data_IF_100652788773
#
_entry.id   IF_100652788773
#
_cell.length_a   1.000
_cell.length_b   1.000
_cell.length_c   1.000
_cell.angle_alpha   90.00
_cell.angle_beta   90.00
_cell.angle_gamma   90.00
#
_symmetry.space_group_name_H-M   'P 1'
#
loop_
_entity.id
_entity.type
_entity.pdbx_description
1 polymer ?
#
# COMPACT_ATOMS: atom_id res chain seq x y z
N UNK A 1 -2.04 8.24 -8.98
CA UNK A 1 -2.21 7.96 -7.82
C UNK A 1 -2.85 5.82 -7.44
N UNK A 2 -2.13 5.41 -6.38
CA UNK A 2 -2.46 4.21 -6.43
C UNK A 2 -1.90 3.73 -4.94
N UNK A 3 -3.16 2.81 -4.77
CA UNK A 3 -3.16 1.76 -3.56
C UNK A 3 -2.16 0.93 -3.32
N UNK A 4 -1.42 0.51 -2.18
CA UNK A 4 -0.41 -0.14 -2.10
C UNK A 4 -1.14 -0.93 -0.81
N UNK A 5 -1.79 -2.54 -1.08
CA UNK A 5 -1.58 -3.22 0.03
C UNK A 5 -0.92 -4.39 0.05
N UNK A 6 -1.05 -5.05 1.00
CA UNK A 6 -0.33 -6.33 1.45
C UNK A 6 -1.07 -7.52 1.02
N UNK A 7 -0.07 -8.76 1.04
CA UNK A 7 -0.62 -10.18 1.17
C UNK A 7 -1.08 -10.53 2.71
N UNK A 8 -0.01 -9.96 3.47
CA UNK A 8 -0.46 -9.79 5.06
C UNK A 8 0.31 -8.63 5.84
N UNK A 9 0.48 -8.70 7.16
CA UNK A 9 1.14 -7.90 8.14
C UNK A 9 2.64 -7.62 7.88
N UNK A 10 2.93 -6.88 7.91
CA UNK A 10 4.57 -6.75 8.32
C UNK A 10 5.41 -7.33 7.15
N UNK A 11 4.60 -7.20 5.73
CA UNK A 11 5.52 -7.14 4.38
C UNK A 11 6.13 -6.15 4.08
N UNK A 12 6.28 -5.05 4.77
CA UNK A 12 7.00 -4.42 4.26
C UNK A 12 6.30 -3.32 3.51
N UNK A 13 5.16 -2.40 3.51
CA UNK A 13 4.48 -2.18 2.71
C UNK A 13 5.32 -0.66 2.68
N UNK A 14 5.30 -0.01 4.31
CA UNK A 14 5.84 1.29 4.69
C UNK A 14 7.41 1.32 3.81
N UNK A 15 8.00 0.32 3.93
CA UNK A 15 9.43 0.41 3.02
C UNK A 15 9.44 0.32 1.68
N UNK A 16 8.34 -0.15 0.86
CA UNK A 16 8.39 -0.47 -0.25
C UNK A 16 7.29 1.15 -0.93
N UNK A 17 6.84 1.78 -0.16
CA UNK A 17 6.10 3.34 -0.06
C UNK A 17 7.31 4.17 0.30
N UNK A 18 7.84 3.95 0.76
CA UNK A 18 9.43 4.70 1.03
C UNK A 18 10.23 4.88 -0.31
N UNK A 19 10.43 3.81 -0.63
CA UNK A 19 10.94 3.20 -1.85
C UNK A 19 10.37 4.12 -3.12
N UNK A 20 9.44 3.91 -3.15
CA UNK A 20 8.53 4.14 -4.81
C UNK A 20 8.23 5.88 -4.32
N UNK A 21 8.04 6.79 -3.15
CA UNK A 21 8.17 8.00 -3.25
C UNK A 21 9.20 8.60 -2.95
N UNK A 22 10.24 8.15 -3.14
CA UNK A 22 11.88 8.88 -2.97
C UNK A 22 12.16 8.46 -4.28
N UNK A 23 11.93 7.55 -4.65
CA UNK A 23 12.31 7.64 -6.12
C UNK A 23 11.31 8.32 -7.23
N UNK A 24 10.22 8.72 -7.04
CA UNK A 24 9.03 9.39 -8.07
C UNK A 24 9.57 10.70 -7.49
N UNK A 25 9.87 11.12 -6.45
CA UNK A 25 10.20 12.68 -5.73
C UNK A 25 11.38 13.00 -6.11
N UNK A 26 12.61 12.11 -6.00
CA UNK A 26 13.88 12.82 -6.21
C UNK A 26 14.66 12.45 -7.14
N UNK A 27 14.35 11.63 -8.18
CA UNK A 27 14.63 11.05 -9.02
C UNK A 27 13.73 11.46 -10.26
N UNK A 28 12.51 10.97 -10.40
CA UNK A 28 11.32 11.85 -11.39
C UNK A 28 11.22 13.01 -11.10
N UNK A 29 11.37 13.78 -10.30
CA UNK A 29 10.80 14.66 -9.88
C UNK A 29 9.04 15.34 -9.91
N UNK A 30 8.87 14.39 -9.44
CA UNK A 30 7.42 14.32 -9.35
C UNK A 30 6.71 15.03 -8.01
N UNK A 31 5.95 15.67 -8.17
CA UNK A 31 4.87 15.82 -6.57
C UNK A 31 4.43 15.01 -5.89
N UNK A 32 4.69 14.03 -5.28
CA UNK A 32 4.73 13.25 -4.57
C UNK A 32 3.63 13.16 -2.91
N UNK A 33 2.39 12.88 -2.60
CA UNK A 33 2.13 12.83 -1.01
C UNK A 33 1.83 11.28 -0.67
N UNK A 34 0.82 11.45 0.28
CA UNK A 34 1.21 10.01 1.45
C UNK A 34 -0.49 10.50 2.05
N UNK A 35 -0.57 9.09 1.99
CA UNK A 35 -1.91 8.58 2.67
C UNK A 35 -1.85 7.62 3.40
N UNK A 36 -2.01 7.21 4.66
CA UNK A 36 -1.95 5.77 5.55
C UNK A 36 -3.66 5.68 5.54
N UNK A 37 -4.93 5.58 5.18
CA UNK A 37 -6.27 5.79 5.65
C UNK A 37 -6.84 5.71 6.76
N UNK A 38 -5.96 4.40 7.25
CA UNK A 38 -6.03 3.68 8.81
C UNK A 38 -4.77 3.50 9.09
N UNK A 39 -4.15 3.62 10.53
CA UNK A 39 -2.88 3.16 10.60
C UNK A 39 -3.49 2.54 12.62
N UNK A 40 -2.45 1.69 13.11
CA UNK A 40 -2.80 1.08 13.88
C UNK A 40 -1.39 0.10 14.66
N UNK A 41 -1.54 1.01 15.99
CA UNK A 41 0.00 0.38 17.21
C UNK A 41 0.99 1.75 17.12
N UNK A 42 0.47 3.02 16.44
CA UNK A 42 1.49 4.19 16.66
C UNK A 42 1.09 5.15 15.66
N UNK A 43 2.07 5.85 14.92
CA UNK A 43 1.89 6.62 14.23
C UNK A 43 3.42 6.38 13.08
N UNK A 44 4.14 5.66 13.26
CA UNK A 44 5.57 5.78 12.99
C UNK A 44 5.34 5.45 11.44
N UNK A 45 4.82 4.77 10.80
CA UNK A 45 4.65 4.60 8.99
C UNK A 45 4.62 6.15 8.91
N UNK A 46 3.42 6.26 9.14
CA UNK A 46 3.00 8.19 8.72
C UNK A 46 4.47 9.26 9.30
N UNK A 47 4.76 8.93 9.49
CA UNK A 47 5.78 10.38 10.43
C UNK A 47 7.07 9.84 9.25
N UNK A 48 7.62 8.36 9.17
CA UNK A 48 8.61 7.95 8.19
C UNK A 48 8.48 8.95 7.09
N UNK A 49 7.27 8.34 6.28
CA UNK A 49 6.95 9.12 5.04
C UNK A 49 6.88 10.70 4.85
N UNK A 50 5.86 11.01 5.63
CA UNK A 50 5.86 12.59 6.25
C UNK A 50 7.66 13.17 5.91
N UNK A 51 8.30 12.31 6.71
CA UNK A 51 9.62 13.28 7.21
C UNK A 51 10.43 12.78 5.78
N UNK A 52 10.32 11.69 5.26
CA UNK A 52 10.81 11.20 3.77
C UNK A 52 10.99 12.30 2.99
N UNK A 53 9.23 12.05 2.62
CA UNK A 53 8.97 13.14 1.21
C UNK A 53 8.35 14.46 1.84
N UNK A 54 9.07 15.12 2.70
CA UNK A 54 8.66 16.12 3.31
C UNK A 54 7.57 17.11 3.31
N UNK A 55 6.66 16.32 3.55
CA UNK A 55 5.37 16.43 3.31
C UNK A 55 4.69 17.57 5.12
N UNK A 56 4.13 18.43 4.41
CA UNK A 56 3.77 19.45 5.46
C UNK A 56 2.75 19.49 6.22
N UNK A 57 1.84 18.77 5.48
CA UNK A 57 0.60 18.28 6.04
C UNK A 57 0.51 17.76 7.54
N UNK A 58 -0.18 18.11 8.28
CA UNK A 58 -0.42 18.04 9.92
C UNK A 58 -0.51 16.10 9.62
N UNK A 59 -0.18 15.10 10.80
CA UNK A 59 -0.39 14.12 10.63
C UNK A 59 -1.93 13.30 10.18
N UNK A 60 -2.52 13.97 11.50
CA UNK A 60 -3.90 14.03 10.92
C UNK A 60 -5.11 13.86 9.69
N UNK A 61 -3.93 14.77 8.79
CA UNK A 61 -4.95 14.89 7.27
C UNK A 61 -3.80 13.37 6.66
N UNK A 62 -2.77 13.23 6.75
CA UNK A 62 -2.14 12.14 6.16
C UNK A 62 -2.46 10.35 6.80
N UNK A 63 -2.91 10.03 8.19
CA UNK A 63 -3.62 9.49 8.94
C UNK A 63 -4.83 10.04 9.72
N UNK A 64 -5.82 10.14 8.87
CA UNK A 64 -7.06 10.49 9.53
C UNK A 64 -7.75 9.35 10.32
N UNK A 65 -7.53 7.84 10.45
CA UNK A 65 -7.74 7.43 11.26
C UNK A 65 -6.83 6.46 12.22
N UNK A 66 -6.07 7.04 13.42
CA UNK A 66 -5.15 6.33 14.08
C UNK A 66 -5.75 5.56 15.45
N UNK A 67 -5.33 4.60 15.36
CA UNK A 67 -5.34 3.75 16.88
C UNK A 67 -4.50 3.24 17.57
N UNK A 68 -4.58 3.32 18.68
CA UNK A 68 -3.00 2.88 19.66
C UNK A 68 -2.80 1.58 19.65
N UNK A 69 -3.56 0.62 19.55
CA UNK A 69 -3.12 -0.38 19.97
C UNK A 69 -2.85 -1.47 18.51
N UNK A 70 -1.77 -2.13 18.17
CA UNK A 70 -1.42 -2.71 17.27
C UNK A 70 -2.24 -4.24 17.17
N UNK A 71 -3.13 -4.24 16.37
CA UNK A 71 -4.37 -4.68 16.22
C UNK A 71 -4.75 -5.16 15.01
N UNK A 72 -5.59 -5.63 14.41
CA UNK A 72 -6.53 -4.88 13.24
C UNK A 72 -7.73 -3.99 13.80
N UNK A 73 -7.79 -3.22 12.43
CA UNK A 73 -8.63 -1.61 13.19
C UNK A 73 -9.95 -2.35 13.32
N UNK A 74 -10.82 -3.49 13.03
CA UNK A 74 -11.80 -4.17 13.81
C UNK A 74 -11.27 -3.87 15.34
N UNK A 75 -10.77 -4.99 15.85
CA UNK A 75 -10.13 -5.15 16.96
C UNK A 75 -9.57 -4.17 17.92
N UNK A 76 -9.22 -3.36 17.07
CA UNK A 76 -8.42 -2.00 17.84
C UNK A 76 -9.71 -1.24 18.10
N UNK A 77 -10.79 -0.89 17.05
CA UNK A 77 -11.81 -0.09 17.83
C UNK A 77 -12.93 -0.38 18.73
N UNK A 78 -12.69 -1.80 18.44
CA UNK A 78 -13.58 -2.29 19.58
C UNK A 78 -12.58 -2.28 21.12
N UNK A 79 -11.50 -2.67 21.29
CA UNK A 79 -10.67 -2.58 22.29
C UNK A 79 -10.44 -1.09 22.99
N UNK A 80 -10.19 0.14 21.94
CA UNK A 80 -10.42 1.42 22.17
C UNK A 80 -11.19 2.06 23.03
N UNK A 81 -12.67 1.11 22.53
CA UNK A 81 -13.72 1.96 22.78
C UNK A 81 -14.38 3.17 22.10
N UNK A 82 -13.32 2.94 20.81
CA UNK A 82 -13.51 3.67 19.97
C UNK A 82 -14.75 3.99 19.36
N UNK A 83 -15.78 5.10 19.59
CA UNK A 83 -17.05 4.86 19.19
C UNK A 83 -17.08 5.81 17.94
N UNK A 84 -16.98 5.31 16.99
CA UNK A 84 -17.06 5.74 15.56
C UNK A 84 -17.82 5.08 14.41
N UNK A 85 -18.80 5.78 13.64
CA UNK A 85 -19.62 5.13 12.90
C UNK A 85 -18.66 4.75 11.67
N UNK A 86 -18.87 3.48 10.85
CA UNK A 86 -18.46 3.51 9.45
C UNK A 86 -18.70 4.65 8.53
N UNK A 87 -19.92 5.65 8.17
CA UNK A 87 -20.17 6.76 7.98
C UNK A 87 -18.72 7.31 7.89
N UNK A 88 -18.48 7.77 9.40
CA UNK A 88 -17.79 8.97 9.67
C UNK A 88 -16.23 8.19 9.70
N UNK A 89 -15.85 7.41 9.57
CA UNK A 89 -14.46 6.67 8.96
C UNK A 89 -14.85 7.16 7.42
N UNK A 90 -15.31 6.89 6.32
CA UNK A 90 -15.59 7.09 4.95
C UNK A 90 -15.42 8.47 4.90
N UNK A 91 -15.76 9.42 6.03
CA UNK A 91 -16.03 10.89 6.06
C UNK A 91 -14.80 11.46 5.98
N UNK A 92 -13.84 10.88 7.29
CA UNK A 92 -12.91 11.24 7.65
C UNK A 92 -11.29 10.70 6.29
N UNK A 93 -11.79 9.34 6.02
CA UNK A 93 -10.65 9.13 4.70
C UNK A 93 -11.03 9.68 3.23
N UNK A 94 -12.18 10.18 3.25
CA UNK A 94 -12.26 10.59 1.71
C UNK A 94 -12.01 12.17 1.94
N UNK A 95 -12.44 12.86 3.16
CA UNK A 95 -11.76 14.17 2.77
C UNK A 95 -10.26 14.29 3.01
N UNK A 96 -9.20 13.78 3.83
CA UNK A 96 -8.01 13.67 3.78
C UNK A 96 -7.50 13.44 2.23
N UNK A 97 -8.23 12.23 1.37
CA UNK A 97 -8.08 11.73 0.07
C UNK A 97 -8.19 12.56 -0.78
N UNK A 98 -9.25 13.50 -0.81
CA UNK A 98 -9.81 14.58 -2.23
C UNK A 98 -8.81 15.81 -1.77
N UNK A 99 -8.29 16.02 -0.45
CA UNK A 99 -7.52 17.46 -0.40
C UNK A 99 -6.12 16.74 -0.44
N UNK A 100 -5.72 15.96 -0.48
CA UNK A 100 -4.37 15.38 -0.70
C UNK A 100 -3.94 15.14 -2.17
N UNK A 101 -5.20 14.07 -2.94
CA UNK A 101 -5.14 14.02 -4.25
C UNK A 101 -5.20 15.46 -4.97
N UNK A 102 -5.45 16.78 -4.74
CA UNK A 102 -6.06 17.66 -5.43
C UNK A 102 -4.31 18.83 -5.28
N UNK A 103 -3.40 18.13 -4.14
CA UNK A 103 -2.14 18.93 -3.91
C UNK A 103 -1.52 18.47 -5.02
N UNK A 104 -1.33 16.99 -4.80
CA UNK A 104 -0.31 16.36 -5.22
C UNK A 104 -0.34 15.48 -6.48
N UNK A 105 0.55 15.55 -7.92
CA UNK A 105 0.80 15.34 -8.78
C UNK A 105 0.31 13.27 -9.19
N UNK A 106 1.34 12.74 -7.23
CA UNK A 106 0.99 11.24 -7.12
C UNK A 106 0.46 11.24 -6.05
N UNK A 107 0.13 10.49 -5.44
CA UNK A 107 -0.59 10.01 -4.11
C UNK A 107 -0.29 8.57 -4.11
N UNK A 108 0.44 8.33 -3.27
CA UNK A 108 0.49 6.60 -2.53
C UNK A 108 -0.66 6.86 -1.51
N UNK A 109 -1.32 5.40 -1.57
CA UNK A 109 -2.22 5.52 -0.90
C UNK A 109 -1.88 3.96 0.04
N UNK A 110 -1.80 4.08 1.30
CA UNK A 110 -1.06 2.96 1.90
C UNK A 110 -2.29 1.83 2.93
N UNK A 111 -2.36 0.79 2.71
CA UNK A 111 -3.40 -0.02 3.78
C UNK A 111 -2.79 -0.72 4.48
N UNK A 112 -3.79 -0.87 5.82
CA UNK A 112 -3.46 -1.65 7.03
C UNK A 112 -3.55 -3.47 6.72
N UNK A 113 -2.57 -4.12 6.90
CA UNK A 113 -2.31 -5.26 6.74
C UNK A 113 -2.80 -5.89 5.30
N UNK A 114 -3.74 -6.67 5.09
CA UNK A 114 -3.92 -7.36 3.82
C UNK A 114 -5.53 -6.88 3.35
N UNK A 115 -5.95 -7.13 2.47
CA UNK A 115 -7.41 -6.71 1.65
C UNK A 115 -8.47 -7.76 2.04
N UNK A 116 -8.68 -8.53 2.83
CA UNK A 116 -9.39 -8.92 3.20
C UNK A 116 -9.30 -8.49 4.92
N UNK A 117 -8.43 -7.85 5.69
CA UNK A 117 -8.38 -7.29 6.86
C UNK A 117 -10.06 -6.48 7.11
N UNK A 118 -10.82 -6.53 8.17
CA UNK A 118 -12.02 -5.96 8.26
C UNK A 118 -11.62 -4.87 9.34
N UNK A 119 -12.40 -3.45 9.15
CA UNK A 119 -12.27 -2.31 9.02
C UNK A 119 -13.61 -2.09 9.92
N UNK A 120 -14.59 -2.12 9.80
CA UNK A 120 -15.79 -2.16 10.73
C UNK A 120 -16.90 -2.46 10.32
N UNK A 121 -18.00 -3.21 10.59
CA UNK A 121 -19.68 -3.38 9.78
C UNK A 121 -19.32 -4.15 9.01
N UNK A 122 -18.38 -5.51 8.81
CA UNK A 122 -18.12 -6.06 7.54
C UNK A 122 -17.58 -5.46 6.34
N UNK A 123 -17.07 -3.94 6.42
CA UNK A 123 -16.44 -3.43 5.42
C UNK A 123 -14.65 -3.83 5.75
N UNK A 124 -14.32 -4.32 4.82
CA UNK A 124 -13.16 -4.47 4.59
C UNK A 124 -12.01 -3.52 3.46
N UNK A 125 -10.48 -3.93 4.05
CA UNK A 125 -9.57 -2.82 3.44
C UNK A 125 -10.02 -3.09 1.55
N UNK A 126 -10.38 -4.50 1.35
CA UNK A 126 -10.30 -4.25 -0.03
C UNK A 126 -11.85 -3.38 -0.80
N UNK A 127 -12.69 -3.19 0.79
CA UNK A 127 -13.95 -2.04 0.31
C UNK A 127 -13.50 -1.07 0.45
N UNK A 128 -12.27 -0.45 1.18
CA UNK A 128 -11.87 0.67 0.75
C UNK A 128 -11.08 1.53 -0.36
N UNK A 129 -10.73 0.51 -0.99
CA UNK A 129 -10.04 0.49 -1.96
C UNK A 129 -10.55 0.91 -3.26
N UNK A 130 -11.87 -0.22 -3.08
CA UNK A 130 -13.11 0.50 -4.05
C UNK A 130 -13.91 1.86 -3.82
N UNK A 131 -13.83 2.07 -2.51
CA UNK A 131 -14.37 3.11 -2.35
C UNK A 131 -13.65 4.60 -2.46
N UNK A 132 -12.65 4.15 -3.04
CA UNK A 132 -11.50 5.58 -3.26
C UNK A 132 -11.20 5.16 -4.77
N UNK A 133 -12.00 4.22 -5.20
CA UNK A 133 -11.84 3.92 -6.48
C UNK A 133 -10.45 4.61 -7.70
N UNK A 134 -9.95 3.30 -6.83
CA UNK A 134 -8.57 3.90 -7.50
C UNK A 134 -7.67 2.59 -7.45
N UNK A 135 -6.32 1.92 -8.98
CA UNK A 135 -6.04 0.66 -8.98
C UNK A 135 -5.15 0.60 -8.04
N UNK A 136 -4.37 -0.68 -7.53
CA UNK A 136 -3.82 -1.45 -6.61
C UNK A 136 -2.67 -2.17 -7.03
N UNK A 137 -1.50 -2.24 -6.09
CA UNK A 137 -0.40 -2.89 -6.41
C UNK A 137 -0.26 -3.55 -4.80
N UNK A 138 -0.03 -4.69 -4.94
CA UNK A 138 0.32 -6.11 -3.84
C UNK A 138 1.63 -5.93 -3.50
N UNK A 139 2.29 -5.82 -2.33
CA UNK A 139 3.45 -5.84 -1.90
C UNK A 139 2.91 -7.05 -1.33
N UNK A 140 3.95 -8.38 -1.44
CA UNK A 140 4.21 -9.58 -1.13
C UNK A 140 6.01 -9.95 -0.42
N UNK A 141 5.78 -11.01 0.45
CA UNK A 141 7.16 -11.54 0.91
C UNK A 141 7.71 -12.77 -0.03
N UNK A 142 8.50 -12.93 -0.05
CA UNK A 142 9.38 -13.89 -0.84
C UNK A 142 9.48 -15.53 -0.07
N UNK A 143 9.03 -15.51 0.85
CA UNK A 143 9.30 -17.20 1.89
C UNK A 143 8.10 -17.53 1.38
N UNK A 144 7.91 -18.93 1.54
CA UNK A 144 7.17 -20.08 1.59
C UNK A 144 5.33 -19.80 1.92
N UNK A 145 4.81 -20.05 1.53
CA UNK A 145 3.46 -19.73 1.36
C UNK A 145 3.10 -18.63 0.53
N UNK A 146 4.19 -18.11 -0.08
CA UNK A 146 3.85 -16.66 -0.62
C UNK A 146 3.21 -16.91 -1.64
N UNK A 147 2.98 -18.48 -2.82
CA UNK A 147 2.29 -18.08 -3.76
C UNK A 147 0.53 -18.05 -3.51
N UNK A 148 0.39 -18.75 -2.31
CA UNK A 148 -0.80 -19.29 -2.00
C UNK A 148 -1.66 -17.33 -1.55
N UNK A 149 -0.59 -16.52 -0.68
CA UNK A 149 -1.15 -15.60 -0.26
C UNK A 149 -1.45 -14.25 -1.31
N UNK A 150 -0.66 -14.35 -2.50
CA UNK A 150 -0.53 -13.58 -3.21
C UNK A 150 -1.73 -13.92 -4.54
N UNK A 151 -1.67 -15.50 -4.88
CA UNK A 151 -2.89 -15.71 -5.96
C UNK A 151 -4.58 -15.57 -5.07
N UNK A 152 -4.68 -15.75 -3.40
CA UNK A 152 -5.81 -15.29 -3.00
C UNK A 152 -5.78 -14.26 -3.19
N UNK A 153 -5.12 -13.38 -2.60
CA UNK A 153 -5.20 -11.85 -2.40
C UNK A 153 -5.52 -10.95 -4.04
N UNK A 154 -4.99 -11.47 -5.00
CA UNK A 154 -4.98 -11.43 -6.61
C UNK A 154 -6.74 -11.50 -6.72
N UNK A 155 -7.24 -12.84 -6.33
CA UNK A 155 -8.58 -13.45 -7.25
C UNK A 155 -9.20 -12.63 -6.10
N UNK A 156 -9.17 -12.22 -4.89
CA UNK A 156 -10.23 -11.06 -3.85
C UNK A 156 -10.32 -9.99 -4.64
N UNK A 157 -9.21 -9.74 -4.94
CA UNK A 157 -9.12 -7.43 -5.64
C UNK A 157 -9.75 -7.74 -7.22
N UNK A 158 -9.56 -8.72 -7.83
CA UNK A 158 -10.68 -8.74 -9.41
C UNK A 158 -11.71 -9.15 -8.52
N UNK A 159 -12.43 -9.93 -8.29
CA UNK A 159 -13.61 -10.64 -7.97
C UNK A 159 -14.59 -9.29 -7.15
N UNK A 160 -14.04 -8.32 -6.53
CA UNK A 160 -14.25 -7.07 -6.34
C UNK A 160 -14.14 -5.88 -7.48
N UNK A 161 -13.79 -6.16 -8.39
CA UNK A 161 -13.71 -5.12 -9.70
C UNK A 161 -12.28 -4.06 -9.39
N UNK A 162 -11.65 -4.74 -8.91
CA UNK A 162 -10.59 -3.68 -8.41
C UNK A 162 -9.25 -4.04 -9.53
N UNK A 163 -8.44 -2.66 -9.85
CA UNK A 163 -7.55 -3.11 -11.10
C UNK A 163 -6.29 -3.40 -10.34
N UNK A 164 -5.88 -3.91 -10.19
CA UNK A 164 -4.23 -4.66 -10.29
C UNK A 164 -3.45 -4.39 -10.72
N UNK A 165 -2.10 -3.52 -10.64
CA UNK A 165 -0.98 -2.71 -11.38
C UNK A 165 -0.10 -4.06 -11.66
N UNK A 166 -0.07 -5.09 -10.73
CA UNK A 166 0.98 -6.19 -10.49
C UNK A 166 1.06 -6.25 -8.84
N UNK A 167 2.28 -6.65 -9.02
CA UNK A 167 2.88 -7.62 -7.58
C UNK A 167 4.34 -6.99 -7.17
N UNK A 168 4.72 -6.56 -6.01
CA UNK A 168 6.16 -6.31 -5.59
C UNK A 168 6.33 -6.93 -4.89
N UNK A 169 7.59 -8.12 -5.13
CA UNK A 169 8.27 -8.73 -4.03
C UNK A 169 9.37 -7.79 -3.07
N UNK A 170 8.69 -7.51 -1.66
CA UNK A 170 9.68 -7.15 -0.93
C UNK A 170 10.68 -8.11 0.06
N UNK A 171 12.05 -8.31 -0.28
CA UNK A 171 13.23 -9.08 0.35
C UNK A 171 13.47 -9.22 1.83
N UNK A 172 12.39 -8.84 2.73
CA UNK A 172 12.55 -9.04 4.12
C UNK A 172 13.39 -10.11 4.87
N UNK A 173 13.33 -11.39 4.11
CA UNK A 173 14.85 -12.40 4.01
C UNK A 173 15.32 -12.21 2.41
N UNK A 174 16.47 -12.23 2.84
CA UNK A 174 17.63 -12.66 1.66
C UNK A 174 17.09 -13.38 0.96
N UNK A 175 16.96 -12.70 -0.65
CA UNK A 175 16.70 -14.16 -1.54
C UNK A 175 17.34 -15.26 -1.62
N UNK A 176 19.03 -15.01 -1.47
CA UNK A 176 19.83 -16.05 -1.42
C UNK A 176 19.29 -17.53 -0.73
N UNK A 177 18.39 -17.02 0.76
CA UNK A 177 18.00 -17.97 1.57
C UNK A 177 16.91 -18.26 1.03
N UNK A 178 15.67 -18.04 0.31
CA UNK A 178 15.27 -18.76 -0.21
C UNK A 178 15.08 -18.86 -1.68
N UNK A 179 14.93 -20.34 -1.74
CA UNK A 179 15.42 -21.69 -2.79
C UNK A 179 14.43 -21.65 -3.39
N UNK A 180 14.61 -21.45 -4.70
CA UNK A 180 14.26 -21.72 -5.86
C UNK A 180 13.45 -20.36 -5.97
N UNK A 181 13.35 -19.41 -5.17
CA UNK A 181 12.44 -17.73 -5.80
C UNK A 181 12.25 -17.81 -6.74
N UNK A 182 12.77 -18.00 -8.12
CA UNK A 182 12.43 -17.57 -9.39
C UNK A 182 11.53 -18.59 -9.36
N UNK A 183 11.57 -19.69 -9.41
CA UNK A 183 10.25 -20.37 -9.87
C UNK A 183 8.92 -20.66 -8.92
N UNK A 184 9.13 -19.57 -8.04
CA UNK A 184 8.29 -18.89 -7.26
C UNK A 184 7.66 -17.97 -7.68
N UNK A 185 8.32 -17.24 -8.30
CA UNK A 185 7.76 -15.84 -8.57
C UNK A 185 7.32 -15.97 -9.86
N UNK A 186 7.68 -16.94 -11.29
CA UNK A 186 7.42 -17.81 -12.48
C UNK A 186 6.06 -18.55 -12.09
N UNK A 187 6.09 -19.33 -10.75
CA UNK A 187 4.37 -19.93 -10.72
C UNK A 187 3.46 -18.78 -10.14
N UNK A 188 3.78 -17.25 -9.56
CA UNK A 188 2.84 -16.27 -9.38
C UNK A 188 2.50 -15.83 -10.49
N UNK A 189 3.45 -15.49 -11.65
CA UNK A 189 3.33 -14.61 -12.72
C UNK A 189 2.08 -15.47 -13.69
N UNK A 190 2.37 -17.04 -13.82
CA UNK A 190 1.35 -17.25 -14.68
C UNK A 190 0.10 -17.90 -14.14
N UNK A 191 -0.29 -18.62 -12.53
CA UNK A 191 -1.57 -18.66 -12.01
C UNK A 191 -2.31 -17.47 -11.81
N UNK A 192 -1.33 -16.16 -11.45
CA UNK A 192 -2.17 -15.13 -11.19
C UNK A 192 -2.24 -14.08 -12.36
N UNK A 193 -1.69 -14.31 -13.63
CA UNK A 193 -2.09 -13.83 -14.68
C UNK A 193 -1.60 -12.51 -14.47
N UNK A 194 -0.64 -12.32 -13.83
CA UNK A 194 -0.46 -10.84 -13.24
C UNK A 194 1.47 -10.87 -13.79
N UNK A 195 2.26 -9.25 -13.59
CA UNK A 195 3.52 -9.26 -13.73
C UNK A 195 3.89 -8.88 -12.17
N UNK A 196 5.19 -9.75 -12.13
CA UNK A 196 6.01 -8.97 -10.73
C UNK A 196 6.66 -8.09 -11.34
N UNK A 197 6.10 -6.93 -10.97
CA UNK A 197 6.49 -5.23 -11.60
C UNK A 197 7.85 -4.46 -10.05
N UNK A 198 8.48 -5.65 -9.48
CA UNK A 198 8.98 -5.31 -8.97
C UNK A 198 9.77 -6.27 -7.57
N UNK A 199 11.15 -6.19 -7.70
CA UNK A 199 11.69 -7.01 -6.47
C UNK A 199 12.74 -6.05 -5.73
N UNK A 200 12.24 -5.60 -4.43
CA UNK A 200 12.95 -5.00 -3.33
C UNK A 200 13.70 -5.98 -2.41
N UNK A 201 14.87 -5.77 -2.70
CA UNK A 201 16.28 -7.00 -2.04
C UNK A 201 16.96 -5.84 -0.63
N UNK A 202 17.27 -5.11 -0.71
CA UNK A 202 17.26 -3.97 0.04
C UNK A 202 17.39 -2.33 0.06
N UNK A 203 18.25 -1.72 1.42
CA UNK A 203 17.94 -0.43 1.46
C UNK A 203 18.90 0.54 -0.50
N UNK A 204 18.54 0.69 -1.07
CA UNK A 204 18.66 1.03 -2.78
C UNK A 204 18.98 0.37 -3.73
N UNK A 205 18.58 -1.18 -3.37
CA UNK A 205 18.84 -2.23 -3.86
C UNK A 205 18.05 -2.92 -4.60
N UNK A 206 17.34 -2.22 -5.65
CA UNK A 206 15.68 -2.06 -5.89
C UNK A 206 15.49 -2.43 -7.55
N UNK A 207 14.50 -3.32 -8.40
CA UNK A 207 14.08 -3.27 -9.34
C UNK A 207 13.16 -3.20 -9.77
N UNK A 208 12.17 -1.91 -10.22
CA UNK A 208 10.83 -1.42 -10.03
C UNK A 208 10.49 -1.32 -11.36
N UNK A 209 9.79 -1.53 -11.80
CA UNK A 209 9.15 -1.03 -13.31
C UNK A 209 8.24 0.41 -13.15
N UNK A 210 8.60 1.22 -12.82
CA UNK A 210 7.81 2.39 -12.36
C UNK A 210 6.66 2.73 -13.84
N UNK A 211 6.91 2.23 -14.66
CA UNK A 211 5.87 2.99 -15.32
C UNK A 211 4.42 2.30 -15.46
N UNK A 212 4.60 1.26 -15.01
CA UNK A 212 3.08 0.38 -13.93
C UNK A 212 2.49 1.28 -12.57
N UNK A 213 3.61 1.85 -12.32
CA UNK A 213 3.13 2.41 -10.78
C UNK A 213 2.98 3.93 -11.21
N UNK A 214 3.21 4.60 -12.34
CA UNK A 214 3.01 6.15 -12.91
C UNK A 214 1.72 6.14 -13.79
N UNK A 215 1.09 5.17 -13.62
CA UNK A 215 -0.22 5.36 -14.31
C UNK A 215 -1.14 6.31 -14.26
N UNK A 216 -1.42 7.19 -15.69
CA UNK A 216 -1.40 7.93 -15.81
C UNK A 216 -1.27 9.71 -15.51
N UNK A 217 0.09 9.31 -14.98
CA UNK A 217 1.08 10.38 -14.24
C UNK A 217 1.89 11.03 -15.90
N UNK A 218 1.69 12.47 -16.49
CA UNK A 218 2.59 13.17 -17.17
C UNK A 218 3.59 13.82 -16.63
N UNK A 219 5.13 12.55 -17.00
CA UNK A 219 6.17 13.29 -16.74
C UNK A 219 6.38 13.98 -17.55
N UNK A 220 6.34 15.28 -17.21
CA UNK A 220 6.66 16.30 -17.79
C UNK A 220 9.04 16.11 -18.08
N UNK A 221 9.40 16.19 -19.29
CA UNK A 221 10.56 16.40 -18.96
C UNK A 221 11.74 17.43 -18.69
N UNK A 222 12.66 17.00 -18.19
CA UNK A 222 13.62 18.01 -17.31
C UNK A 222 13.63 19.28 -18.38
N UNK A 223 13.54 20.45 -17.84
CA UNK A 223 14.03 21.43 -18.05
C UNK A 223 15.48 21.79 -17.95
#
# INVERSE_FOLDING_TARGET
>A
MIFFTGTDTGVGKTYVSTVIGKHLKYRENINVGYLKPIESGGIEDTATLKDTLNLEEELNVLNPINLKNPLSPNVAFEVEEYNISLKEIKNKIKKSFNLLSKKYDYLIVEGAGGVAVPIKDHFLMSDLIKFLDIPSVIISKPNLGTINHTLLTIEHLRNKGIDVKGVIINCISKLEDVLYYEKTFETIEDYGNIEIIGIVKDYGNYKIDFNKILYNVKIYPKC
#
